data_IF_384010344588
#
_entry.id   IF_384010344588
#
_cell.length_a   1.000
_cell.length_b   1.000
_cell.length_c   1.000
_cell.angle_alpha   90.00
_cell.angle_beta   90.00
_cell.angle_gamma   90.00
#
_symmetry.space_group_name_H-M   'P 1'
#
loop_
_entity.id
_entity.type
_entity.pdbx_description
1 polymer ?
#
# COMPACT_ATOMS: atom_id res chain seq x y z
N UNK A 1 18.89 2.89 -3.73
CA UNK A 1 18.11 2.37 -4.20
C UNK A 1 17.13 3.60 -4.87
N UNK A 2 16.19 3.03 -6.05
CA UNK A 2 15.24 4.02 -6.39
C UNK A 2 13.90 3.86 -5.81
N UNK A 3 13.51 5.31 -5.94
CA UNK A 3 11.93 5.78 -4.94
C UNK A 3 11.21 4.65 -5.09
N UNK A 4 10.48 4.07 -6.49
CA UNK A 4 9.88 3.23 -6.60
C UNK A 4 10.45 1.86 -6.36
N UNK A 5 11.60 1.21 -5.33
CA UNK A 5 12.11 0.16 -4.77
C UNK A 5 11.58 0.28 -3.33
N UNK A 6 11.62 1.45 -2.74
CA UNK A 6 11.10 2.09 -1.44
C UNK A 6 9.54 2.02 -1.39
N UNK A 7 8.82 2.57 -2.45
CA UNK A 7 7.53 2.31 -2.20
C UNK A 7 6.99 0.31 -2.14
N UNK A 8 7.63 -0.01 -3.32
CA UNK A 8 7.30 -1.65 -3.36
C UNK A 8 7.35 -2.60 -2.27
N UNK A 9 8.84 -1.75 -1.68
CA UNK A 9 9.02 -2.40 -0.45
C UNK A 9 7.95 -1.90 0.84
N UNK A 10 7.77 -0.99 1.03
CA UNK A 10 6.87 -0.51 2.06
C UNK A 10 5.23 -1.08 1.46
N UNK A 11 4.53 -1.48 -0.11
CA UNK A 11 3.34 -2.09 0.04
C UNK A 11 3.68 -3.20 0.31
N UNK A 12 4.89 -3.98 0.29
CA UNK A 12 4.79 -5.58 0.81
C UNK A 12 4.50 -5.11 2.26
N UNK A 13 5.52 -4.47 3.30
CA UNK A 13 5.23 -4.48 4.69
C UNK A 13 3.97 -3.96 4.86
N UNK A 14 3.18 -3.02 4.21
CA UNK A 14 1.54 -2.80 4.58
C UNK A 14 1.02 -3.82 4.36
N UNK A 15 1.28 -5.06 3.09
CA UNK A 15 0.18 -5.95 2.66
C UNK A 15 0.14 -7.28 4.10
N UNK A 16 1.35 -7.21 4.15
CA UNK A 16 1.88 -8.05 5.28
C UNK A 16 1.24 -8.08 6.67
N UNK A 17 0.83 -6.74 7.17
CA UNK A 17 0.22 -5.78 8.38
C UNK A 17 -1.24 -5.56 8.15
N UNK A 18 -2.12 -5.46 7.13
CA UNK A 18 -3.41 -5.69 6.74
C UNK A 18 -3.74 -7.56 6.65
N UNK A 19 -3.00 -8.51 6.20
CA UNK A 19 -3.05 -9.32 6.64
C UNK A 19 -3.23 -10.06 8.04
N UNK A 20 -2.20 -9.56 9.06
CA UNK A 20 -1.90 -10.17 10.34
C UNK A 20 -3.02 -9.42 11.16
N UNK A 21 -3.41 -8.28 10.69
CA UNK A 21 -4.15 -7.09 11.14
C UNK A 21 -5.42 -7.73 11.18
N UNK A 22 -5.95 -8.43 10.13
CA UNK A 22 -7.45 -9.51 10.02
C UNK A 22 -7.64 -10.27 10.08
N UNK A 23 -6.57 -11.13 11.11
CA UNK A 23 -6.49 -12.63 11.58
C UNK A 23 -7.21 -12.14 12.49
N UNK A 24 -8.38 -13.36 12.34
CA UNK A 24 -9.83 -13.33 13.56
C UNK A 24 -10.41 -12.18 13.79
N UNK A 25 -10.19 -11.01 12.58
CA UNK A 25 -11.15 -9.84 12.14
C UNK A 25 -12.10 -9.50 11.04
N UNK A 26 -13.27 -8.92 11.36
CA UNK A 26 -13.87 -8.65 9.96
C UNK A 26 -13.04 -7.71 9.22
N UNK A 27 -13.26 -7.39 7.77
CA UNK A 27 -12.96 -6.81 7.32
C UNK A 27 -13.35 -4.87 7.70
N UNK A 28 -14.38 -5.34 7.87
CA UNK A 28 -15.20 -4.02 8.39
C UNK A 28 -14.38 -3.83 10.45
N UNK A 29 -13.73 -4.01 10.85
CA UNK A 29 -12.70 -4.06 12.06
C UNK A 29 -12.01 -2.97 11.32
N UNK A 30 -12.58 -1.18 12.29
CA UNK A 30 -12.20 -0.14 12.19
C UNK A 30 -10.88 -0.39 12.49
N UNK A 31 -9.79 -1.18 12.60
CA UNK A 31 -8.49 -1.29 12.93
C UNK A 31 -8.13 -1.95 11.44
N UNK A 32 -8.65 -2.63 10.93
CA UNK A 32 -8.43 -3.38 9.40
C UNK A 32 -8.75 -2.67 8.70
N UNK A 33 -9.87 -1.88 8.70
CA UNK A 33 -10.20 -0.18 7.64
C UNK A 33 -8.59 0.81 8.08
N UNK A 34 -8.60 0.87 8.94
CA UNK A 34 -7.02 1.77 8.82
C UNK A 34 -6.06 1.24 8.49
N UNK A 35 -5.63 -0.13 8.68
CA UNK A 35 -4.75 -0.47 8.20
C UNK A 35 -4.43 -0.96 6.33
N UNK A 36 -5.90 -1.11 5.96
CA UNK A 36 -6.25 -1.04 4.54
C UNK A 36 -6.12 0.89 3.71
N UNK A 37 -6.33 1.55 4.55
CA UNK A 37 -6.28 2.61 4.23
C UNK A 37 -4.98 3.41 3.95
N UNK A 38 -3.99 3.17 5.02
CA UNK A 38 -2.33 3.29 4.39
C UNK A 38 -1.58 2.60 3.90
N UNK A 39 -2.63 1.42 3.42
CA UNK A 39 -1.95 0.52 2.09
C UNK A 39 -2.16 1.44 0.61
N UNK A 40 -3.20 1.50 0.59
CA UNK A 40 -4.14 2.22 0.12
C UNK A 40 -3.62 3.77 -0.42
N UNK A 41 -2.96 4.56 0.19
CA UNK A 41 -1.93 5.44 0.58
C UNK A 41 -1.01 5.44 -0.04
N UNK A 42 -0.40 4.30 -0.21
CA UNK A 42 1.37 4.00 -0.54
C UNK A 42 1.06 3.60 -1.99
N UNK A 43 -0.24 2.50 -2.53
CA UNK A 43 -0.24 2.53 -3.38
C UNK A 43 -0.70 3.56 -4.32
N UNK A 44 -1.55 4.60 -4.58
CA UNK A 44 -1.97 5.56 -5.24
C UNK A 44 -0.66 6.36 -5.32
N UNK A 45 -0.09 6.70 -4.36
CA UNK A 45 1.61 7.11 -4.92
C UNK A 45 2.42 6.38 -5.85
N UNK A 46 2.50 5.59 -5.89
CA UNK A 46 3.28 4.29 -6.44
C UNK A 46 2.44 4.19 -8.24
N UNK A 47 1.17 4.66 -8.01
CA UNK A 47 0.53 4.67 -9.23
C UNK A 47 0.38 6.11 -9.93
N UNK A 48 1.43 6.79 -9.30
CA UNK A 48 1.08 8.01 -9.31
C UNK A 48 2.40 8.76 -10.21
N UNK A 49 3.65 7.85 -9.63
CA UNK A 49 4.68 7.54 -9.99
C UNK A 49 4.73 6.75 -11.56
N UNK A 50 4.09 5.76 -11.42
CA UNK A 50 4.42 5.10 -12.75
C UNK A 50 3.41 5.87 -14.07
N UNK A 51 2.44 6.55 -13.67
CA UNK A 51 1.87 7.44 -14.97
C UNK A 51 2.54 8.72 -15.32
N UNK A 52 3.21 9.11 -14.07
CA UNK A 52 4.26 10.27 -14.58
C UNK A 52 5.65 9.93 -15.19
N UNK A 53 5.67 8.49 -15.60
CA UNK A 53 6.60 8.06 -15.82
C UNK A 53 6.36 7.22 -16.98
N UNK A 54 5.51 6.79 -17.51
CA UNK A 54 4.71 6.46 -18.78
C UNK A 54 4.44 8.12 -19.46
N UNK A 55 4.06 9.33 -19.28
CA UNK A 55 4.11 10.74 -19.70
C UNK A 55 4.92 10.96 -20.10
N UNK A 56 6.41 10.61 -19.72
CA UNK A 56 7.45 11.56 -19.90
C UNK A 56 8.45 9.86 -20.95
N UNK A 57 7.32 8.96 -21.59
CA UNK A 57 8.23 8.29 -22.16
C UNK A 57 7.62 8.18 -23.59
#
# INVERSE_FOLDING_TARGET
>A
MSEINELIKRIEELRLNVIKTKEGRAYTDPVVVAASQELDDVLDRYQEMLMRKAEKG
#
